data_IF_433080959533
#
_entry.id   IF_433080959533
#
_cell.length_a   1.000
_cell.length_b   1.000
_cell.length_c   1.000
_cell.angle_alpha   90.00
_cell.angle_beta   90.00
_cell.angle_gamma   90.00
#
_symmetry.space_group_name_H-M   'P 1'
#
loop_
_entity.id
_entity.type
_entity.pdbx_description
1 polymer ?
#
# COMPACT_ATOMS: atom_id res chain seq x y z
N UNK A 1 38.94 -3.66 51.05
CA UNK A 1 38.43 -4.88 50.21
C UNK A 1 37.52 -4.27 49.55
N UNK A 2 38.59 -4.42 48.38
CA UNK A 2 37.72 -3.64 46.84
C UNK A 2 37.11 -5.24 46.14
N UNK A 3 35.23 -5.17 46.17
CA UNK A 3 34.87 -5.58 44.90
C UNK A 3 35.18 -5.42 43.67
N UNK A 4 35.87 -6.02 43.12
CA UNK A 4 35.28 -5.94 41.27
C UNK A 4 34.66 -6.88 40.98
N UNK A 5 33.18 -6.28 40.44
CA UNK A 5 32.83 -7.04 39.75
C UNK A 5 32.95 -6.95 38.28
N UNK A 6 32.95 -8.62 37.46
CA UNK A 6 33.21 -8.29 36.43
C UNK A 6 32.16 -8.04 35.62
N UNK A 7 32.01 -7.27 34.88
CA UNK A 7 30.95 -7.11 34.03
C UNK A 7 30.92 -7.69 32.80
N UNK A 8 30.58 -9.10 32.70
CA UNK A 8 30.11 -9.51 31.28
C UNK A 8 29.85 -8.94 30.37
N UNK A 9 30.13 -8.13 29.01
CA UNK A 9 29.82 -7.67 28.11
C UNK A 9 28.84 -8.59 27.74
N UNK A 10 27.47 -8.45 27.77
CA UNK A 10 26.44 -9.53 26.31
C UNK A 10 26.33 -8.85 24.71
N UNK A 11 27.46 -9.42 24.01
CA UNK A 11 27.75 -9.38 22.94
C UNK A 11 25.98 -9.42 22.38
N UNK A 12 25.49 -8.01 22.05
CA UNK A 12 24.44 -7.95 20.81
C UNK A 12 25.11 -9.06 19.62
N UNK A 13 23.95 -8.95 19.28
CA UNK A 13 23.75 -10.27 17.84
C UNK A 13 24.59 -9.72 16.97
N UNK A 14 25.60 -10.69 16.03
CA UNK A 14 26.27 -10.54 15.21
C UNK A 14 25.68 -9.65 13.78
N UNK A 15 26.61 -8.56 13.28
CA UNK A 15 25.97 -7.99 12.44
C UNK A 15 25.58 -8.72 11.00
N UNK A 16 24.29 -8.57 10.86
CA UNK A 16 24.01 -9.29 9.42
C UNK A 16 25.08 -8.72 8.39
N UNK A 17 25.61 -10.00 7.93
CA UNK A 17 26.71 -9.19 7.04
C UNK A 17 26.08 -9.11 5.30
N UNK A 18 25.47 -7.47 5.22
CA UNK A 18 24.89 -7.50 3.93
C UNK A 18 26.16 -7.86 2.37
N UNK A 19 25.60 -8.76 2.29
CA UNK A 19 25.38 -9.59 1.11
C UNK A 19 25.29 -7.84 -0.28
N UNK A 20 24.54 -7.01 0.14
CA UNK A 20 23.89 -6.05 -0.71
C UNK A 20 24.19 -4.68 -0.72
N UNK A 21 24.92 -4.25 -2.09
CA UNK A 21 25.45 -3.04 -2.00
C UNK A 21 24.04 -1.97 -2.22
N UNK A 22 24.12 -1.25 -0.91
CA UNK A 22 23.23 0.00 -0.84
C UNK A 22 23.71 1.57 -0.90
N UNK A 23 23.33 2.00 -1.72
CA UNK A 23 23.78 3.48 -2.16
C UNK A 23 22.52 4.53 -2.06
N UNK A 24 22.53 5.70 -1.49
CA UNK A 24 21.58 6.51 -1.66
C UNK A 24 22.14 7.13 -2.89
N UNK A 25 21.40 7.83 -4.13
CA UNK A 25 20.81 8.56 -4.59
C UNK A 25 20.24 9.95 -5.16
N UNK A 26 20.57 11.09 -6.02
CA UNK A 26 19.30 11.63 -6.00
C UNK A 26 18.79 11.04 -7.40
N UNK A 27 17.21 10.65 -7.74
CA UNK A 27 16.59 10.25 -8.39
C UNK A 27 17.22 11.05 -10.07
N UNK A 28 17.98 11.50 -10.31
CA UNK A 28 18.24 12.18 -11.89
C UNK A 28 17.26 13.27 -11.64
N UNK A 29 16.75 14.31 -12.42
CA UNK A 29 16.13 15.25 -12.35
C UNK A 29 14.81 15.51 -11.00
N UNK A 30 15.18 16.81 -10.68
CA UNK A 30 13.81 17.19 -9.50
C UNK A 30 12.00 16.90 -10.06
N UNK A 31 11.57 16.84 -9.39
CA UNK A 31 10.49 16.13 -9.34
C UNK A 31 9.61 17.71 -9.83
N UNK A 32 8.96 17.81 -11.54
CA UNK A 32 8.26 19.13 -11.50
C UNK A 32 7.05 19.43 -10.75
N UNK A 33 6.57 18.10 -9.63
CA UNK A 33 5.19 17.68 -9.30
C UNK A 33 5.59 18.40 -8.15
N UNK A 34 4.49 18.97 -7.38
CA UNK A 34 4.27 19.30 -5.81
C UNK A 34 4.94 18.32 -5.01
N UNK A 35 5.35 18.88 -3.75
CA UNK A 35 5.57 17.86 -2.84
C UNK A 35 4.36 17.87 -2.18
N UNK A 36 4.31 16.52 -1.69
CA UNK A 36 3.05 15.49 -1.12
C UNK A 36 3.81 14.71 -0.08
N UNK A 37 2.34 14.54 0.60
CA UNK A 37 2.60 13.76 2.04
C UNK A 37 1.92 12.74 1.83
N UNK A 38 1.70 11.49 2.75
CA UNK A 38 0.45 10.58 2.61
C UNK A 38 -0.22 9.75 1.19
N UNK A 39 1.13 9.70 0.45
CA UNK A 39 0.68 9.74 -1.30
C UNK A 39 0.84 8.00 -0.85
N UNK A 40 0.48 7.34 -2.00
CA UNK A 40 1.07 5.90 -1.95
C UNK A 40 1.82 5.36 -3.12
N UNK A 41 2.48 4.28 -3.09
CA UNK A 41 3.52 4.65 -4.51
C UNK A 41 3.55 3.14 -4.91
N UNK A 42 3.57 2.04 -6.03
CA UNK A 42 3.67 1.19 -6.14
C UNK A 42 4.50 1.02 -7.28
N UNK A 43 5.30 0.33 -7.46
CA UNK A 43 6.37 -0.31 -8.76
C UNK A 43 5.54 -0.90 -9.83
N UNK A 44 5.47 -0.86 -11.28
CA UNK A 44 4.48 -1.64 -12.12
C UNK A 44 5.44 -1.19 -13.45
N UNK A 45 5.60 -2.64 -13.99
CA UNK A 45 5.89 -2.80 -15.76
C UNK A 45 6.96 -1.54 -16.16
N UNK A 46 8.16 -1.16 -14.73
CA UNK A 46 9.64 -0.43 -15.24
C UNK A 46 8.90 1.21 -14.83
N UNK A 47 7.78 1.46 -14.32
CA UNK A 47 7.32 2.63 -13.83
C UNK A 47 7.03 2.69 -12.47
N UNK A 48 7.88 3.83 -11.45
CA UNK A 48 6.92 3.82 -10.09
C UNK A 48 5.55 4.92 -10.68
N UNK A 49 4.13 4.41 -9.92
CA UNK A 49 3.09 5.10 -9.93
C UNK A 49 3.02 5.56 -8.71
N UNK A 50 2.49 6.95 -8.44
CA UNK A 50 2.31 7.49 -7.17
C UNK A 50 0.47 7.98 -7.40
N UNK A 51 0.14 7.65 -6.21
CA UNK A 51 -1.44 8.69 -6.41
C UNK A 51 -1.60 9.08 -4.77
N UNK A 52 -2.40 9.82 -5.46
CA UNK A 52 -3.14 11.02 -4.06
C UNK A 52 -1.79 11.50 -3.22
N UNK A 53 -2.37 11.69 -1.95
CA UNK A 53 -1.56 12.36 -0.79
C UNK A 53 -2.05 13.97 -0.75
N UNK A 54 -1.35 14.57 0.32
CA UNK A 54 -1.86 16.19 0.28
C UNK A 54 -0.56 16.74 -0.34
N UNK A 55 -0.98 17.50 -1.23
CA UNK A 55 -0.30 18.88 -1.90
C UNK A 55 0.39 19.34 -1.22
N UNK A 56 1.36 20.34 -0.99
CA UNK A 56 1.60 21.39 -0.50
C UNK A 56 1.17 21.30 1.07
N UNK A 57 0.38 20.25 1.74
CA UNK A 57 0.06 20.79 3.01
C UNK A 57 -1.44 21.10 3.04
N UNK A 58 -1.97 21.50 2.03
CA UNK A 58 -3.27 22.33 1.85
C UNK A 58 -4.29 21.36 1.14
N UNK A 59 -3.75 20.41 0.03
CA UNK A 59 -5.12 20.17 -0.82
C UNK A 59 -4.70 18.04 -0.68
N UNK A 60 -6.22 17.76 -0.80
CA UNK A 60 -5.44 16.68 -1.13
C UNK A 60 -5.97 15.86 -2.57
N UNK A 61 -5.34 15.36 -3.18
CA UNK A 61 -5.23 14.90 -4.50
C UNK A 61 -5.61 13.50 -4.84
N UNK A 62 -6.81 13.55 -5.98
CA UNK A 62 -6.43 11.81 -6.46
C UNK A 62 -5.47 11.67 -7.44
N UNK A 63 -4.73 12.78 -8.08
CA UNK A 63 -3.77 13.01 -9.21
C UNK A 63 -2.51 11.56 -9.42
N UNK A 64 -3.03 11.04 -10.31
CA UNK A 64 -1.38 10.01 -10.82
C UNK A 64 -0.44 10.83 -11.29
N UNK A 65 0.57 10.28 -10.90
CA UNK A 65 2.20 10.74 -11.74
C UNK A 65 2.81 9.61 -11.84
N UNK A 66 3.46 9.27 -12.98
CA UNK A 66 4.37 8.33 -12.79
C UNK A 66 5.83 8.75 -13.02
N UNK A 67 6.60 7.82 -12.66
CA UNK A 67 8.41 7.94 -12.65
C UNK A 67 8.64 6.91 -13.43
N UNK A 68 9.10 7.32 -15.38
CA UNK A 68 9.87 5.97 -15.65
C UNK A 68 11.36 5.80 -15.11
N UNK A 69 11.42 4.34 -14.81
CA UNK A 69 12.86 4.59 -13.88
C UNK A 69 13.98 4.31 -15.05
N UNK A 70 13.82 3.70 -16.11
CA UNK A 70 14.90 3.85 -17.16
C UNK A 70 15.19 5.40 -17.25
N UNK A 71 14.07 5.95 -17.65
CA UNK A 71 14.62 7.20 -18.40
C UNK A 71 15.30 8.74 -17.58
N UNK A 72 14.62 8.14 -15.81
CA UNK A 72 14.30 8.81 -15.22
C UNK A 72 13.87 10.53 -15.09
N UNK A 73 12.64 10.29 -15.48
CA UNK A 73 11.57 11.59 -15.49
C UNK A 73 10.02 11.04 -15.20
N UNK A 74 9.79 11.88 -14.74
CA UNK A 74 8.48 12.40 -14.03
C UNK A 74 7.56 12.52 -15.17
N UNK A 75 6.28 11.77 -15.13
CA UNK A 75 4.76 12.60 -15.57
C UNK A 75 3.74 12.46 -14.83
N UNK A 76 2.94 13.24 -15.89
CA UNK A 76 1.30 13.18 -15.42
C UNK A 76 1.02 12.09 -16.44
N UNK A 77 0.15 11.31 -15.27
CA UNK A 77 -0.72 10.30 -15.95
C UNK A 77 -2.20 10.69 -16.56
N UNK A 78 -2.61 10.58 -17.62
CA UNK A 78 -4.60 10.98 -17.81
C UNK A 78 -4.74 9.71 -17.35
N UNK A 79 -5.98 9.93 -16.64
CA UNK A 79 -6.63 8.73 -16.02
C UNK A 79 -7.83 9.08 -16.63
N UNK A 80 -9.13 7.53 -16.55
CA UNK A 80 -9.95 7.54 -16.84
C UNK A 80 -11.10 6.55 -16.24
N UNK A 81 -12.35 6.34 -16.07
CA UNK A 81 -13.25 5.72 -15.48
C UNK A 81 -13.74 6.02 -14.03
N UNK A 82 -13.81 5.30 -13.36
CA UNK A 82 -14.55 5.60 -12.15
C UNK A 82 -13.67 5.98 -10.78
N UNK A 83 -13.12 7.39 -10.98
CA UNK A 83 -12.39 8.24 -10.39
C UNK A 83 -11.84 7.87 -8.73
N UNK A 84 -11.32 7.44 -7.84
CA UNK A 84 -11.67 7.54 -6.67
C UNK A 84 -11.49 9.03 -6.27
N UNK A 85 -11.90 9.37 -5.09
CA UNK A 85 -12.14 10.68 -4.18
C UNK A 85 -10.88 10.82 -4.04
N UNK A 86 -10.58 12.58 -3.91
CA UNK A 86 -8.81 12.86 -3.14
C UNK A 86 -8.94 12.32 -2.09
N UNK A 87 -7.80 11.66 -1.76
CA UNK A 87 -7.11 11.23 0.02
C UNK A 87 -5.84 11.08 -0.16
N UNK A 88 -5.42 10.56 1.02
CA UNK A 88 -4.15 10.45 1.76
C UNK A 88 -4.29 9.59 2.42
N UNK A 89 -2.99 8.81 2.86
CA UNK A 89 -2.99 7.90 3.55
C UNK A 89 -3.29 6.05 3.35
N UNK A 90 -4.11 5.90 1.97
CA UNK A 90 -4.36 4.92 1.34
C UNK A 90 -3.36 4.22 1.02
N UNK A 91 -3.55 2.74 1.16
CA UNK A 91 -2.45 1.95 0.27
C UNK A 91 -2.72 0.96 -1.16
N UNK A 92 -1.65 1.19 -1.78
CA UNK A 92 -1.34 0.42 -3.21
C UNK A 92 -0.35 -0.30 -3.25
N UNK A 93 -0.94 -1.69 -4.12
CA UNK A 93 0.09 -2.61 -4.82
C UNK A 93 -0.64 -3.46 -6.16
N UNK A 94 0.58 -3.92 -6.84
CA UNK A 94 0.68 -4.26 -7.62
C UNK A 94 0.00 -5.51 -8.05
N UNK A 95 -0.67 -6.24 -9.16
CA UNK A 95 -0.86 -7.56 -9.30
C UNK A 95 -0.76 -7.73 -10.66
N UNK A 96 0.19 -7.88 -11.47
CA UNK A 96 0.41 -8.15 -12.89
C UNK A 96 0.76 -6.40 -13.82
N UNK A 97 -0.27 -6.17 -14.21
CA UNK A 97 -0.27 -4.93 -14.91
C UNK A 97 -2.06 -4.12 -14.26
N UNK A 98 -2.07 -4.46 -13.06
CA UNK A 98 -3.24 -3.80 -12.56
C UNK A 98 -2.76 -3.16 -10.58
N UNK A 99 -2.99 -2.22 -10.39
CA UNK A 99 -2.91 -1.20 -9.37
C UNK A 99 -3.92 -1.65 -8.23
N UNK A 100 -4.29 -2.05 -6.95
CA UNK A 100 -5.25 -1.96 -6.64
C UNK A 100 -5.01 -1.49 -4.83
N UNK A 101 -5.85 0.11 -4.70
CA UNK A 101 -5.97 1.18 -4.12
C UNK A 101 -7.12 0.72 -3.02
N UNK A 102 -6.54 0.45 -1.76
CA UNK A 102 -7.50 0.62 -0.44
C UNK A 102 -7.36 1.58 0.32
N UNK A 103 -8.61 1.94 1.19
CA UNK A 103 -8.87 2.97 1.57
C UNK A 103 -8.17 4.09 1.96
N UNK A 104 -8.35 4.83 2.90
CA UNK A 104 -7.11 6.19 3.27
C UNK A 104 -8.42 6.72 3.96
N UNK A 105 -7.95 8.17 3.99
CA UNK A 105 -8.61 9.13 4.55
C UNK A 105 -8.75 10.31 3.16
N UNK A 106 -10.39 10.93 3.36
CA UNK A 106 -10.28 12.09 2.50
C UNK A 106 -10.73 12.85 3.92
N UNK A 107 -10.94 13.97 3.55
CA UNK A 107 -11.13 15.53 4.64
C UNK A 107 -12.75 15.48 4.41
N UNK A 108 -13.07 15.53 2.83
CA UNK A 108 -14.82 15.67 2.76
C UNK A 108 -15.76 14.02 2.87
N UNK A 109 -15.29 13.26 3.09
CA UNK A 109 -15.23 11.65 3.64
C UNK A 109 -15.42 10.96 4.71
N UNK A 110 -14.36 11.59 5.19
CA UNK A 110 -13.80 10.55 6.51
C UNK A 110 -12.73 9.23 5.65
N UNK A 111 -12.77 8.75 6.80
CA UNK A 111 -12.10 6.98 6.67
C UNK A 111 -12.66 6.55 5.29
N UNK A 112 -12.06 5.50 4.45
CA UNK A 112 -12.92 4.70 3.85
C UNK A 112 -12.17 2.85 3.70
N UNK A 113 -13.24 2.14 3.41
CA UNK A 113 -13.14 1.53 2.73
C UNK A 113 -13.03 0.48 1.16
N UNK A 114 -13.34 1.45 0.61
CA UNK A 114 -13.29 1.52 -0.66
C UNK A 114 -12.15 0.45 -1.58
N UNK A 115 -12.41 -0.26 -2.49
CA UNK A 115 -11.33 -0.95 -3.18
C UNK A 115 -11.27 -0.63 -4.55
N UNK A 116 -10.22 -0.42 -5.37
CA UNK A 116 -10.34 0.70 -6.56
C UNK A 116 -9.43 -0.56 -7.34
N UNK A 117 -9.13 -0.77 -8.19
CA UNK A 117 -8.28 -1.11 -9.43
C UNK A 117 -7.92 -0.37 -10.49
N UNK A 118 -6.73 0.14 -10.82
CA UNK A 118 -6.29 0.96 -11.71
C UNK A 118 -5.75 -0.12 -12.89
N UNK A 119 -6.02 -0.33 -14.01
CA UNK A 119 -5.50 -1.14 -15.34
C UNK A 119 -4.45 -0.03 -16.17
N UNK A 120 -3.07 -0.27 -15.63
CA UNK A 120 -1.74 0.21 -16.33
C UNK A 120 -1.81 0.24 -17.88
N UNK A 121 -2.41 -0.68 -18.32
CA UNK A 121 -2.23 -0.26 -19.68
C UNK A 121 -3.17 0.30 -20.76
N UNK A 122 -4.39 0.74 -20.04
CA UNK A 122 -5.40 1.82 -20.29
C UNK A 122 -5.79 3.25 -19.44
N UNK A 123 -4.77 2.84 -18.76
CA UNK A 123 -4.48 4.01 -17.66
C UNK A 123 -6.50 4.43 -17.01
N UNK A 124 -7.15 3.19 -16.91
CA UNK A 124 -8.95 3.27 -16.29
C UNK A 124 -9.24 2.81 -14.93
N UNK A 125 -9.49 3.52 -14.21
CA UNK A 125 -10.04 3.30 -12.75
C UNK A 125 -11.19 2.50 -12.75
N UNK A 126 -11.90 1.54 -11.85
CA UNK A 126 -12.55 0.69 -11.91
C UNK A 126 -12.89 0.51 -10.24
N UNK A 127 -14.11 0.88 -9.76
CA UNK A 127 -14.60 0.46 -8.27
C UNK A 127 -15.00 -0.74 -8.39
N UNK A 128 -14.28 -1.68 -7.41
CA UNK A 128 -14.47 -3.28 -7.20
C UNK A 128 -15.97 -3.66 -5.88
N UNK A 129 -16.81 -3.44 -6.25
CA UNK A 129 -17.86 -3.36 -5.23
C UNK A 129 -18.40 -5.26 -5.28
N UNK A 130 -17.93 -5.82 -6.14
CA UNK A 130 -18.48 -7.01 -6.53
C UNK A 130 -17.12 -8.33 -5.64
N UNK A 131 -16.97 -7.88 -4.19
CA UNK A 131 -16.06 -8.47 -3.45
C UNK A 131 -16.88 -9.64 -2.79
N UNK A 132 -16.52 -10.60 -2.17
CA UNK A 132 -16.73 -11.56 -1.42
C UNK A 132 -16.22 -11.79 -0.07
N UNK A 133 -16.97 -12.59 1.06
CA UNK A 133 -16.29 -12.23 2.20
C UNK A 133 -16.74 -11.10 3.19
N UNK A 134 -16.21 -11.25 4.47
CA UNK A 134 -16.71 -9.81 5.40
C UNK A 134 -15.53 -8.30 4.67
N UNK A 135 -15.75 -7.29 4.45
CA UNK A 135 -15.22 -6.10 3.73
C UNK A 135 -14.48 -5.69 5.31
N UNK A 136 -12.85 -5.26 5.42
CA UNK A 136 -11.89 -4.35 6.16
C UNK A 136 -13.09 -3.11 6.53
N UNK A 137 -13.15 -2.78 7.74
CA UNK A 137 -13.46 -1.38 8.20
C UNK A 137 -13.02 -0.18 7.59
N UNK A 138 -13.75 1.10 7.58
CA UNK A 138 -12.65 2.09 6.92
C UNK A 138 -11.54 2.29 7.93
N UNK A 139 -10.72 2.72 7.16
CA UNK A 139 -9.15 2.62 7.39
C UNK A 139 -8.01 3.65 6.65
N UNK A 140 -7.24 4.03 7.19
CA UNK A 140 -6.15 4.20 6.57
C UNK A 140 -4.74 3.75 6.90
N UNK A 141 -3.44 4.05 6.55
CA UNK A 141 -2.55 3.56 7.07
C UNK A 141 -2.02 2.05 6.94
N UNK A 142 -2.78 1.40 6.58
CA UNK A 142 -2.71 0.00 6.38
C UNK A 142 -1.21 -0.72 5.47
N UNK A 143 -0.90 -1.61 6.09
CA UNK A 143 0.27 -2.20 5.38
C UNK A 143 -0.23 -3.23 4.22
N UNK A 144 0.44 -3.45 3.26
CA UNK A 144 -0.07 -3.87 1.93
C UNK A 144 1.37 -4.97 1.96
N UNK A 145 1.05 -5.77 1.32
CA UNK A 145 1.88 -7.14 0.38
C UNK A 145 1.57 -8.02 -0.23
N UNK A 146 2.35 -8.18 -1.35
CA UNK A 146 1.62 -9.04 -2.61
C UNK A 146 2.45 -10.29 -2.66
N UNK A 147 1.82 -11.31 -2.51
CA UNK A 147 2.48 -12.31 -2.71
C UNK A 147 2.05 -13.57 -3.91
N UNK A 148 2.72 -14.04 -4.75
CA UNK A 148 2.28 -14.39 -6.22
C UNK A 148 0.74 -13.86 -6.72
N UNK A 149 -0.36 -13.83 -6.97
CA UNK A 149 -1.07 -13.06 -7.67
C UNK A 149 -2.14 -12.48 -6.25
N UNK A 150 -1.79 -12.56 -5.20
CA UNK A 150 -3.11 -12.07 -3.87
C UNK A 150 -2.15 -10.65 -3.29
N UNK A 151 -3.05 -9.96 -2.91
CA UNK A 151 -2.48 -8.99 -2.10
C UNK A 151 -3.26 -8.57 -0.53
N UNK A 152 -2.00 -8.89 0.24
CA UNK A 152 -2.65 -9.02 1.94
C UNK A 152 -2.83 -7.56 2.49
N UNK A 153 -3.77 -7.34 2.95
CA UNK A 153 -3.77 -5.73 4.45
C UNK A 153 -3.62 -5.90 5.56
N UNK A 154 -2.87 -5.51 6.24
CA UNK A 154 -2.87 -5.06 7.65
C UNK A 154 -2.88 -4.35 8.43
N UNK A 155 -3.32 -4.17 9.85
CA UNK A 155 -3.53 -3.07 10.39
C UNK A 155 -4.42 -1.53 9.89
N UNK A 156 -3.67 -0.28 9.59
CA UNK A 156 -4.61 0.86 9.98
C UNK A 156 -4.99 1.00 11.04
N UNK A 157 -5.65 2.26 10.79
CA UNK A 157 -6.37 2.99 11.71
C UNK A 157 -7.53 3.28 11.31
N UNK A 158 -8.69 3.59 11.91
CA UNK A 158 -9.62 3.91 11.40
C UNK A 158 -10.87 3.75 12.79
N UNK A 159 -12.25 3.99 12.45
CA UNK A 159 -13.47 3.55 12.87
C UNK A 159 -13.65 1.84 13.44
N UNK A 160 -13.86 0.81 14.70
CA UNK A 160 -14.02 -0.25 14.26
C UNK A 160 -15.84 -0.33 14.29
N UNK A 161 -15.72 -1.29 13.27
CA UNK A 161 -16.90 -1.68 13.49
C UNK A 161 -17.25 -3.26 13.91
N UNK A 162 -18.47 -3.35 14.35
CA UNK A 162 -18.96 -4.55 15.60
C UNK A 162 -17.87 -5.79 15.32
N UNK A 163 -17.51 -6.10 14.41
CA UNK A 163 -16.36 -7.18 13.85
C UNK A 163 -15.00 -7.26 15.31
N UNK A 164 -14.51 -5.64 14.95
CA UNK A 164 -13.29 -6.00 15.95
C UNK A 164 -13.64 -6.20 17.54
N UNK A 165 -14.93 -6.35 17.63
CA UNK A 165 -15.80 -6.37 19.01
C UNK A 165 -15.84 -7.91 19.88
N UNK A 166 -15.82 -8.75 18.55
CA UNK A 166 -15.68 -9.92 18.73
C UNK A 166 -14.55 -10.94 19.06
N UNK A 167 -14.09 -11.18 20.35
CA UNK A 167 -12.96 -12.24 20.32
C UNK A 167 -13.00 -13.22 19.60
N UNK A 168 -12.65 -13.13 18.14
CA UNK A 168 -12.52 -14.52 17.62
C UNK A 168 -11.89 -16.10 18.40
N UNK A 169 -12.58 -16.57 18.98
CA UNK A 169 -12.32 -17.82 19.62
C UNK A 169 -12.07 -18.33 17.79
N UNK A 170 -11.00 -18.64 17.27
CA UNK A 170 -10.04 -19.83 16.66
C UNK A 170 -10.96 -21.00 16.69
N UNK A 171 -11.92 -21.61 15.70
CA UNK A 171 -12.46 -22.79 15.58
C UNK A 171 -11.83 -23.11 14.32
N UNK A 172 -11.08 -24.57 14.98
CA UNK A 172 -10.23 -25.22 13.68
C UNK A 172 -10.93 -25.65 12.74
N UNK A 173 -10.89 -25.82 11.71
CA UNK A 173 -11.52 -26.73 10.49
C UNK A 173 -12.59 -26.27 9.12
N UNK A 174 -11.88 -25.78 8.23
CA UNK A 174 -12.19 -26.09 7.02
C UNK A 174 -11.59 -26.28 5.61
N UNK A 175 -11.00 -27.18 5.11
CA UNK A 175 -10.20 -27.66 4.06
C UNK A 175 -10.53 -27.09 2.64
N UNK A 176 -8.83 -27.11 2.03
CA UNK A 176 -8.97 -26.11 0.48
C UNK A 176 -9.76 -26.78 -0.68
N UNK A 177 -10.48 -26.26 -1.40
CA UNK A 177 -11.03 -26.88 -2.75
C UNK A 177 -10.22 -25.69 -3.74
N UNK A 178 -9.45 -26.18 -4.99
CA UNK A 178 -8.84 -25.41 -6.10
C UNK A 178 -10.07 -25.99 -6.95
N UNK A 179 -10.16 -24.63 -7.31
CA UNK A 179 -10.93 -24.19 -8.70
C UNK A 179 -10.22 -23.17 -9.44
N UNK A 180 -9.67 -22.71 -10.57
CA UNK A 180 -9.85 -21.93 -11.81
C UNK A 180 -8.94 -21.19 -12.05
N UNK A 181 -8.11 -21.02 -12.87
CA UNK A 181 -7.65 -19.62 -13.46
C UNK A 181 -8.28 -18.45 -13.58
N UNK A 182 -7.95 -17.61 -12.50
CA UNK A 182 -8.48 -16.10 -12.61
C UNK A 182 -7.27 -15.54 -11.49
N UNK A 183 -7.08 -14.19 -11.58
CA UNK A 183 -6.14 -13.76 -10.74
C UNK A 183 -7.22 -13.47 -9.38
N UNK A 184 -7.26 -14.21 -8.50
CA UNK A 184 -7.77 -14.17 -6.91
C UNK A 184 -7.45 -13.06 -6.14
N UNK A 185 -7.64 -12.12 -6.33
CA UNK A 185 -7.00 -10.85 -5.07
C UNK A 185 -7.45 -11.48 -4.05
N UNK A 186 -6.67 -12.02 -2.91
CA UNK A 186 -7.26 -12.55 -1.18
C UNK A 186 -7.06 -11.53 -0.28
N UNK A 187 -8.10 -11.30 0.10
CA UNK A 187 -8.04 -10.20 1.01
C UNK A 187 -8.78 -10.61 2.32
N UNK A 188 -7.20 -11.01 3.51
CA UNK A 188 -7.15 -11.35 4.35
C UNK A 188 -6.50 -10.48 5.67
#
# INVERSE_FOLDING_TARGET
MGNEASSQSQTYGERLENDVSVEWKPSGQPSPFPAREGHCACGVGGELVVFGGVLEGVQESNGVISYDVEKGTWSSVQVKGQLPCPRSAATISAVGNKLYLFGGLSHDVGWLDDLFVLDTDTWTWKELTDTQGPAPSPRDKVASATVGNKVYFFGGFGPKDGWDTEESTMSEDEEEEDVGRGGKVHLV
#
